data_IF_243281802232
#
_entry.id   IF_243281802232
#
_cell.length_a   1.000
_cell.length_b   1.000
_cell.length_c   1.000
_cell.angle_alpha   90.00
_cell.angle_beta   90.00
_cell.angle_gamma   90.00
#
_symmetry.space_group_name_H-M   'P 1'
#
loop_
_entity.id
_entity.type
_entity.pdbx_description
1 polymer ?
#
# COMPACT_ATOMS: atom_id res chain seq x y z
N UNK A 1 -19.39 -3.35 -4.73
CA UNK A 1 -18.49 -4.20 -4.78
C UNK A 1 -16.94 -3.28 -4.28
N UNK A 2 -15.98 -3.64 -2.90
CA UNK A 2 -14.42 -2.99 -3.04
C UNK A 2 -13.81 -3.25 -4.20
N UNK A 3 -13.40 -2.07 -5.05
CA UNK A 3 -11.81 -2.24 -6.22
C UNK A 3 -11.15 -3.42 -5.52
N UNK A 4 -10.68 -3.48 -4.31
CA UNK A 4 -9.90 -4.22 -4.09
C UNK A 4 -10.42 -5.96 -3.18
N UNK A 5 -11.33 -6.15 -3.97
CA UNK A 5 -11.96 -7.45 -3.34
C UNK A 5 -11.53 -8.56 -4.64
N UNK A 6 -11.48 -9.63 -4.02
CA UNK A 6 -10.44 -10.58 -5.03
C UNK A 6 -9.20 -10.09 -4.97
N UNK A 7 -8.57 -8.82 -4.80
CA UNK A 7 -7.15 -8.53 -5.07
C UNK A 7 -6.11 -8.43 -4.34
N UNK A 8 -4.72 -8.88 -4.92
CA UNK A 8 -3.64 -8.57 -4.05
C UNK A 8 -3.27 -6.84 -4.29
N UNK A 9 -3.12 -6.49 -2.93
CA UNK A 9 -2.59 -4.75 -3.25
C UNK A 9 -2.14 -4.34 -1.76
N UNK A 10 -1.15 -3.38 -1.87
CA UNK A 10 -0.60 -2.57 -1.08
C UNK A 10 -0.71 -1.28 -0.69
N UNK A 11 -0.04 -0.57 0.48
CA UNK A 11 -0.55 0.73 0.85
C UNK A 11 0.33 1.05 2.39
N UNK A 12 0.36 2.15 2.30
CA UNK A 12 1.29 2.75 4.36
C UNK A 12 0.94 1.06 4.72
N UNK A 13 2.17 1.01 5.87
CA UNK A 13 1.98 0.10 6.37
C UNK A 13 2.39 0.19 8.21
N UNK A 14 1.85 -0.87 8.35
CA UNK A 14 1.65 -0.08 10.55
C UNK A 14 3.51 -0.30 10.64
N UNK A 15 4.19 -0.49 10.16
CA UNK A 15 5.68 -0.38 10.62
C UNK A 15 5.93 1.42 10.05
N UNK A 16 5.39 1.72 9.13
CA UNK A 16 5.58 3.07 8.76
C UNK A 16 4.70 4.40 9.63
N UNK A 17 3.87 3.60 9.70
CA UNK A 17 2.62 4.54 10.80
C UNK A 17 3.56 4.85 12.13
N UNK A 18 3.81 3.62 12.58
CA UNK A 18 4.36 3.11 13.89
C UNK A 18 5.87 4.46 14.00
N UNK A 19 6.69 4.31 12.79
CA UNK A 19 7.77 4.96 12.79
C UNK A 19 7.53 6.81 12.98
N UNK A 20 6.25 7.05 12.25
CA UNK A 20 5.38 7.91 11.84
C UNK A 20 4.96 8.89 13.29
N UNK A 21 4.37 8.29 14.17
CA UNK A 21 3.72 8.11 15.18
C UNK A 21 4.91 8.60 16.63
N UNK A 22 6.01 7.74 16.42
CA UNK A 22 6.97 8.07 17.35
C UNK A 22 7.97 9.14 16.78
N UNK A 23 8.34 9.29 15.55
CA UNK A 23 8.81 10.46 15.39
C UNK A 23 7.99 11.49 15.58
N UNK A 24 7.02 11.81 15.38
CA UNK A 24 6.33 13.01 16.02
C UNK A 24 5.92 12.97 17.40
N UNK A 25 5.74 12.06 18.55
CA UNK A 25 5.59 11.88 19.29
C UNK A 25 4.11 11.65 19.96
N UNK A 26 2.98 11.32 18.98
CA UNK A 26 1.69 11.14 19.10
C UNK A 26 0.90 10.40 17.79
N UNK A 27 -0.28 9.66 18.36
CA UNK A 27 -0.51 9.38 17.10
C UNK A 27 -1.04 10.44 16.06
N UNK A 28 -0.54 10.13 14.65
CA UNK A 28 -1.22 10.93 14.31
C UNK A 28 -2.07 10.79 13.37
N UNK A 29 -2.69 9.34 13.20
CA UNK A 29 -3.82 9.04 11.79
C UNK A 29 -4.91 8.74 13.16
N UNK A 30 -6.24 9.03 12.52
CA UNK A 30 -7.39 8.36 13.14
C UNK A 30 -7.24 6.58 13.26
N UNK A 31 -6.59 6.18 12.37
CA UNK A 31 -6.89 4.87 12.33
C UNK A 31 -5.59 4.98 10.95
N UNK A 32 -5.23 3.28 11.24
CA UNK A 32 -3.65 2.78 10.22
C UNK A 32 -4.56 1.89 9.12
N UNK A 33 -3.91 2.11 7.65
CA UNK A 33 -4.13 1.66 6.46
C UNK A 33 -4.25 -0.09 6.56
N UNK A 34 -3.30 -0.54 7.54
CA UNK A 34 -2.94 -1.70 6.88
C UNK A 34 -3.76 -2.75 7.99
N UNK A 35 -4.25 -1.62 9.09
CA UNK A 35 -5.13 -2.27 10.30
C UNK A 35 -7.07 -2.66 9.48
N UNK A 36 -7.12 -1.34 8.58
CA UNK A 36 -8.04 -1.00 8.30
C UNK A 36 -8.50 -2.32 7.08
N UNK A 37 -7.32 -2.15 6.02
CA UNK A 37 -7.36 -3.11 4.91
C UNK A 37 -7.21 -4.57 5.37
N UNK A 38 -6.84 -5.00 6.53
CA UNK A 38 -6.97 -6.28 6.78
C UNK A 38 -8.63 -6.69 7.10
N UNK A 39 -8.99 -5.76 8.11
CA UNK A 39 -10.74 -6.46 7.98
C UNK A 39 -11.16 -6.27 6.49
N UNK A 40 -10.95 -6.07 5.75
CA UNK A 40 -11.89 -5.82 4.10
C UNK A 40 -11.74 -7.53 3.69
N UNK A 41 -13.26 -8.25 3.70
CA UNK A 41 -13.51 -9.71 3.45
C UNK A 41 -12.91 -9.70 2.14
N UNK A 42 -12.14 -10.98 1.67
CA UNK A 42 -11.88 -11.21 0.56
C UNK A 42 -11.12 -10.41 -0.32
N UNK A 43 -10.22 -9.66 0.23
CA UNK A 43 -9.02 -8.82 0.20
C UNK A 43 -7.46 -9.23 0.48
N UNK A 44 -6.41 -9.26 -0.05
CA UNK A 44 -5.26 -9.66 0.00
C UNK A 44 -4.25 -8.17 0.20
N UNK A 45 -3.97 -7.84 1.62
CA UNK A 45 -3.26 -6.37 1.61
C UNK A 45 -1.74 -6.89 2.17
N UNK A 46 -0.62 -6.46 1.25
CA UNK A 46 0.80 -7.26 1.08
C UNK A 46 1.51 -5.81 1.88
N UNK A 47 2.32 -5.79 2.16
CA UNK A 47 3.64 -4.93 2.90
C UNK A 47 4.76 -5.76 2.66
N UNK A 48 5.61 -5.17 2.49
CA UNK A 48 7.49 -5.32 2.48
C UNK A 48 7.98 -4.14 3.55
N UNK A 49 9.59 -4.71 3.74
CA UNK A 49 10.04 -3.66 4.59
C UNK A 49 10.07 -2.13 4.48
N UNK A 50 10.25 -1.72 5.69
CA UNK A 50 9.93 0.04 5.29
C UNK A 50 11.09 0.64 4.94
N UNK A 51 10.56 1.65 4.28
CA UNK A 51 11.33 2.70 3.53
C UNK A 51 12.18 2.01 2.06
N UNK A 52 11.41 1.09 1.59
CA UNK A 52 11.82 0.17 0.60
C UNK A 52 10.60 0.07 -0.29
N UNK A 53 10.98 0.48 -1.53
CA UNK A 53 10.35 0.80 -3.00
C UNK A 53 9.29 -1.07 -3.15
N UNK A 54 8.14 -0.94 -3.08
CA UNK A 54 7.14 -1.58 -3.21
C UNK A 54 6.04 -1.56 -3.92
N UNK A 55 5.75 -1.65 -5.05
CA UNK A 55 4.25 -1.87 -5.54
C UNK A 55 4.02 -3.31 -6.12
N UNK A 56 2.54 -3.30 -6.49
CA UNK A 56 1.72 -4.72 -6.75
C UNK A 56 0.74 -4.10 -7.54
N UNK A 57 0.96 -5.02 -8.63
CA UNK A 57 -0.08 -5.05 -9.97
C UNK A 57 -0.88 -6.06 -10.15
N UNK A 58 -2.26 -6.27 -10.06
CA UNK A 58 -3.25 -6.75 -9.84
C UNK A 58 -4.14 -6.77 -10.67
N UNK A 59 -4.02 -7.13 -11.85
CA UNK A 59 -4.85 -6.70 -13.17
C UNK A 59 -4.75 -5.14 -13.53
N UNK A 60 -5.39 -4.51 -13.50
CA UNK A 60 -5.48 -3.10 -13.62
C UNK A 60 -5.42 -2.34 -12.28
N UNK A 61 -5.47 -2.83 -11.12
CA UNK A 61 -5.16 -2.74 -9.77
C UNK A 61 -3.71 -2.63 -9.31
N UNK A 62 -3.41 -1.37 -9.53
CA UNK A 62 -1.89 -1.13 -9.07
C UNK A 62 -1.70 0.04 -7.93
N UNK A 63 -0.76 -0.41 -6.72
CA UNK A 63 -0.85 0.23 -5.57
C UNK A 63 0.89 0.70 -5.43
N UNK A 64 0.91 1.10 -4.77
CA UNK A 64 2.40 0.99 -4.07
C UNK A 64 2.42 1.84 -2.62
N UNK A 65 3.26 1.25 -1.55
CA UNK A 65 3.34 0.58 -0.57
C UNK A 65 3.40 2.53 0.06
N UNK A 66 4.64 3.52 -0.21
CA UNK A 66 4.64 4.74 0.20
C UNK A 66 5.59 5.04 -0.84
N UNK A 67 5.89 6.82 -0.25
CA UNK A 67 6.53 7.32 -1.37
C UNK A 67 8.10 6.82 -2.20
N UNK A 68 9.18 6.17 -1.72
CA UNK A 68 9.85 5.10 -1.94
C UNK A 68 9.28 4.34 -3.52
N UNK A 69 8.40 4.01 -3.60
CA UNK A 69 7.51 3.33 -4.03
C UNK A 69 7.05 3.76 -5.90
N UNK A 70 6.94 4.94 -5.61
CA UNK A 70 6.50 6.14 -6.50
C UNK A 70 6.64 5.57 -8.13
N UNK A 71 8.35 5.64 -8.64
CA UNK A 71 9.20 4.78 -10.06
C UNK A 71 8.51 3.66 -9.87
N UNK A 72 8.46 2.81 -9.15
CA UNK A 72 7.99 1.40 -9.58
C UNK A 72 6.55 1.04 -9.68
N UNK A 73 5.69 1.91 -9.15
CA UNK A 73 4.33 1.63 -9.50
C UNK A 73 3.95 2.39 -10.78
N UNK A 74 4.50 3.54 -11.37
CA UNK A 74 4.74 4.21 -12.30
C UNK A 74 4.79 3.21 -13.58
N UNK A 75 6.07 2.38 -13.40
CA UNK A 75 6.69 1.75 -14.07
C UNK A 75 5.37 0.62 -14.53
N UNK A 76 4.74 0.53 -13.35
CA UNK A 76 3.45 -0.64 -13.24
C UNK A 76 2.23 0.36 -14.13
N UNK A 77 2.09 0.81 -14.39
CA UNK A 77 1.10 1.69 -14.69
C UNK A 77 1.31 2.08 -16.38
N UNK A 78 2.92 2.45 -16.44
CA UNK A 78 3.14 2.24 -18.03
C UNK A 78 3.00 0.47 -18.80
N UNK A 79 3.68 -0.07 -18.02
CA UNK A 79 3.49 -1.56 -18.47
C UNK A 79 2.18 -1.96 -18.42
N UNK A 80 1.24 -1.75 -17.93
CA UNK A 80 -0.48 -1.68 -17.72
C UNK A 80 -1.29 -1.43 -19.48
N UNK A 81 -0.45 0.21 -19.62
CA UNK A 81 -1.46 0.63 -20.56
C UNK A 81 -0.62 0.67 -22.21
N UNK A 82 0.57 -0.50 -22.25
CA UNK A 82 1.08 -1.16 -23.27
C UNK A 82 2.06 -0.17 -23.96
N UNK A 83 2.62 1.18 -23.12
CA UNK A 83 3.06 2.27 -23.96
C UNK A 83 4.83 1.90 -23.43
#
# INVERSE_FOLDING_TARGET
NLLVKGKTWTGFANSEEQFADQYVGQRIQPFWIEEEARKIPDSNFIVQGMFKAHAVRDGHLITGQQQYSGVAAARLVIEALGV
#
